data_IF_019768800987
#
_entry.id   IF_019768800987
#
_cell.length_a   1.000
_cell.length_b   1.000
_cell.length_c   1.000
_cell.angle_alpha   90.00
_cell.angle_beta   90.00
_cell.angle_gamma   90.00
#
_symmetry.space_group_name_H-M   'P 1'
#
loop_
_entity.id
_entity.type
_entity.pdbx_description
1 polymer ?
#
# COMPACT_ATOMS: atom_id res chain seq x y z
N UNK A 1 69.22 18.63 15.00
CA UNK A 1 70.22 17.71 15.65
C UNK A 1 69.39 16.75 15.68
N UNK A 2 69.78 15.95 14.82
CA UNK A 2 70.02 14.41 15.64
C UNK A 2 69.43 13.26 16.33
N UNK A 3 69.27 12.02 15.87
CA UNK A 3 69.86 11.42 14.74
C UNK A 3 69.14 10.38 14.58
N UNK A 4 68.44 9.28 13.50
CA UNK A 4 69.23 8.82 12.42
C UNK A 4 69.62 7.48 13.47
N UNK A 5 68.98 6.32 12.64
CA UNK A 5 69.95 4.41 12.44
C UNK A 5 68.48 3.27 11.82
N UNK A 6 68.88 3.80 10.33
CA UNK A 6 68.75 2.21 9.64
C UNK A 6 70.10 1.49 9.59
N UNK A 7 69.27 0.68 9.34
CA UNK A 7 70.20 -0.85 8.57
C UNK A 7 70.36 -2.47 9.38
N UNK A 8 70.67 -3.41 8.65
CA UNK A 8 70.82 -3.36 7.35
C UNK A 8 69.91 -5.35 7.64
N UNK A 9 69.29 -6.05 6.39
CA UNK A 9 69.93 -6.47 5.17
C UNK A 9 70.81 -8.00 5.41
N UNK A 10 68.98 -8.88 4.91
CA UNK A 10 69.67 -10.25 4.11
C UNK A 10 70.66 -11.14 4.72
N UNK A 11 70.58 -12.91 3.99
CA UNK A 11 70.38 -13.14 3.05
C UNK A 11 69.91 -14.77 2.80
N UNK A 12 69.74 -15.14 1.39
CA UNK A 12 69.37 -16.50 1.09
C UNK A 12 69.66 -17.48 0.96
N UNK A 13 69.36 -19.02 1.08
CA UNK A 13 69.01 -19.85 0.23
C UNK A 13 70.06 -20.80 0.74
N UNK A 14 70.19 -22.69 0.76
CA UNK A 14 69.00 -23.33 0.28
C UNK A 14 69.06 -24.51 0.82
N UNK A 15 67.60 -25.27 0.75
CA UNK A 15 67.69 -27.03 0.44
C UNK A 15 68.05 -28.27 1.50
N UNK A 16 66.46 -28.35 2.06
CA UNK A 16 66.94 -30.41 2.30
C UNK A 16 65.35 -30.90 2.07
N UNK A 17 65.39 -32.12 1.21
CA UNK A 17 64.28 -32.57 0.78
C UNK A 17 64.39 -33.83 1.86
N UNK A 18 63.18 -34.20 2.52
CA UNK A 18 62.96 -35.80 2.74
C UNK A 18 61.48 -36.09 3.15
N UNK A 19 60.94 -37.07 2.38
CA UNK A 19 59.93 -37.26 2.43
C UNK A 19 59.56 -38.35 3.86
N UNK A 20 58.51 -37.89 4.48
CA UNK A 20 57.26 -38.73 4.56
C UNK A 20 55.87 -38.66 5.05
N UNK A 21 55.34 -39.42 4.34
CA UNK A 21 53.35 -39.48 4.45
C UNK A 21 52.68 -38.81 5.64
N UNK A 22 51.57 -38.53 5.54
CA UNK A 22 50.44 -38.53 6.09
C UNK A 22 49.40 -37.95 5.59
N UNK A 23 48.09 -38.50 4.65
CA UNK A 23 46.90 -38.20 4.97
C UNK A 23 46.49 -36.91 3.96
N UNK A 24 46.34 -36.88 2.53
CA UNK A 24 44.94 -36.35 1.68
C UNK A 24 44.18 -36.30 1.85
N UNK A 25 43.36 -35.31 2.62
CA UNK A 25 41.81 -35.05 2.46
C UNK A 25 41.67 -34.82 0.79
N UNK A 26 40.28 -35.37 0.33
CA UNK A 26 39.80 -34.66 -0.99
C UNK A 26 39.15 -34.05 -0.85
N UNK A 27 39.24 -32.70 -2.09
CA UNK A 27 38.52 -31.45 -2.19
C UNK A 27 37.42 -32.05 -2.94
N UNK A 28 36.25 -31.49 -2.23
CA UNK A 28 34.93 -31.68 -2.68
C UNK A 28 34.53 -31.03 -4.10
N UNK A 29 34.71 -31.77 -5.28
CA UNK A 29 34.50 -31.23 -6.35
C UNK A 29 33.02 -30.10 -6.35
N UNK A 30 33.15 -28.71 -6.36
CA UNK A 30 32.44 -28.07 -5.94
C UNK A 30 31.61 -27.81 -7.47
N UNK A 31 30.19 -28.23 -7.73
CA UNK A 31 29.60 -28.13 -8.76
C UNK A 31 28.90 -26.71 -8.84
N UNK A 32 29.79 -26.03 -9.51
CA UNK A 32 29.22 -24.62 -10.25
C UNK A 32 27.33 -25.20 -10.85
N UNK A 33 26.57 -25.05 -10.10
CA UNK A 33 24.74 -25.06 -10.62
C UNK A 33 25.26 -23.48 -11.19
N UNK A 34 25.26 -23.36 -12.15
CA UNK A 34 24.87 -22.26 -13.33
C UNK A 34 23.27 -22.01 -13.41
N UNK A 35 22.73 -21.29 -12.54
CA UNK A 35 21.23 -21.49 -12.82
C UNK A 35 21.03 -20.27 -13.32
N UNK A 36 21.19 -20.33 -14.43
CA UNK A 36 20.70 -19.85 -15.81
C UNK A 36 19.09 -19.93 -15.86
N UNK A 37 18.33 -19.00 -14.73
CA UNK A 37 16.93 -19.23 -15.05
C UNK A 37 16.75 -18.14 -16.17
N UNK A 38 17.32 -19.05 -17.50
CA UNK A 38 16.55 -18.32 -18.78
C UNK A 38 14.88 -18.35 -18.49
N UNK A 39 14.44 -17.16 -19.00
CA UNK A 39 12.95 -16.69 -18.73
C UNK A 39 12.70 -17.01 -20.30
N UNK A 40 12.36 -17.95 -19.97
CA UNK A 40 11.66 -18.53 -21.65
C UNK A 40 10.32 -17.94 -21.39
N UNK A 41 9.80 -17.19 -21.94
CA UNK A 41 8.46 -16.45 -21.55
C UNK A 41 7.55 -17.80 -22.47
N UNK A 42 7.12 -18.33 -21.29
CA UNK A 42 5.85 -19.39 -21.46
C UNK A 42 4.74 -18.53 -21.46
N UNK A 43 4.28 -18.17 -22.79
CA UNK A 43 2.85 -17.62 -23.57
C UNK A 43 2.21 -17.74 -22.25
N UNK A 44 2.22 -16.75 -21.78
CA UNK A 44 0.94 -16.62 -20.15
C UNK A 44 -0.39 -17.13 -20.66
N UNK A 45 -0.58 -18.51 -20.09
CA UNK A 45 -1.76 -19.66 -20.14
C UNK A 45 -2.73 -18.78 -19.10
N UNK A 46 -2.66 -18.35 -18.41
CA UNK A 46 -3.03 -17.98 -17.41
C UNK A 46 -3.14 -16.29 -17.53
N UNK A 47 -4.60 -15.43 -17.14
CA UNK A 47 -4.06 -14.10 -16.86
C UNK A 47 -3.93 -13.77 -15.42
N UNK A 48 -3.06 -12.47 -15.24
CA UNK A 48 -2.63 -11.81 -14.29
C UNK A 48 -4.13 -11.98 -12.99
N UNK A 49 -3.06 -12.37 -11.93
CA UNK A 49 -3.77 -12.46 -11.00
C UNK A 49 -3.63 -11.03 -10.29
N UNK A 50 -5.27 -10.19 -9.82
CA UNK A 50 -5.16 -9.13 -9.16
C UNK A 50 -5.62 -8.94 -7.80
N UNK A 51 -4.94 -8.70 -6.71
CA UNK A 51 -5.75 -8.47 -5.70
C UNK A 51 -5.60 -7.02 -5.59
N UNK A 52 -6.63 -6.63 -4.89
CA UNK A 52 -7.03 -5.11 -3.47
C UNK A 52 -6.76 -5.53 -2.30
N UNK A 53 -6.03 -4.74 -1.36
CA UNK A 53 -5.81 -4.49 -0.36
C UNK A 53 -6.03 -2.94 0.09
N UNK A 54 -7.32 -3.18 0.94
CA UNK A 54 -7.84 -2.32 1.51
C UNK A 54 -7.54 -2.37 3.16
N UNK A 55 -7.39 -0.84 3.57
CA UNK A 55 -7.05 -0.75 5.28
C UNK A 55 -7.37 0.81 5.21
N UNK A 56 -8.72 1.04 5.47
CA UNK A 56 -9.35 2.36 5.80
C UNK A 56 -8.90 3.48 6.83
N UNK A 57 -8.47 4.40 5.86
CA UNK A 57 -8.07 5.51 6.79
C UNK A 57 -8.72 6.31 8.00
N UNK A 58 -8.00 6.37 9.15
CA UNK A 58 -8.81 7.11 10.19
C UNK A 58 -9.68 6.33 11.17
N UNK A 59 -9.57 4.98 11.24
CA UNK A 59 -10.51 3.92 11.81
C UNK A 59 -9.37 3.40 12.76
N UNK A 60 -8.63 3.24 13.39
CA UNK A 60 -7.82 3.07 13.94
C UNK A 60 -7.49 1.48 13.96
N UNK A 61 -7.31 0.73 12.37
CA UNK A 61 -6.84 -0.34 12.22
C UNK A 61 -5.62 -1.27 13.14
N UNK A 62 -5.58 -2.31 13.75
CA UNK A 62 -4.19 -2.68 14.41
C UNK A 62 -3.65 -3.29 13.62
N UNK A 63 -3.24 -3.13 12.08
CA UNK A 63 -2.33 -2.69 10.80
C UNK A 63 -2.94 -1.89 10.17
N UNK A 64 -2.24 -1.27 9.41
CA UNK A 64 -2.62 -0.11 8.37
C UNK A 64 -3.10 1.19 9.82
N UNK A 65 -3.15 0.76 10.45
CA UNK A 65 -3.47 2.24 11.71
C UNK A 65 -2.26 3.43 11.84
N UNK A 66 -1.05 2.79 11.65
CA UNK A 66 -0.04 3.98 12.28
C UNK A 66 0.76 3.96 10.69
N UNK A 67 1.57 5.43 10.36
CA UNK A 67 2.18 5.52 9.36
C UNK A 67 3.32 4.37 8.66
N UNK A 68 3.06 3.46 7.81
CA UNK A 68 3.40 2.76 6.90
C UNK A 68 3.42 1.06 8.05
N UNK A 69 2.62 0.45 9.27
CA UNK A 69 2.75 -0.84 9.67
C UNK A 69 1.71 -1.75 8.70
N UNK A 70 1.14 -1.50 7.62
CA UNK A 70 0.52 -2.41 6.69
C UNK A 70 1.72 -2.47 5.84
N UNK A 71 2.59 -1.69 5.28
CA UNK A 71 3.86 -2.14 3.99
C UNK A 71 4.22 -3.61 4.47
N UNK A 72 4.64 -3.77 5.26
CA UNK A 72 5.40 -5.22 5.55
C UNK A 72 4.33 -6.28 4.81
N UNK A 73 3.18 -6.27 5.27
CA UNK A 73 1.52 -7.02 4.42
C UNK A 73 1.53 -6.56 3.32
N UNK A 74 1.71 -5.81 2.38
CA UNK A 74 1.71 -5.47 0.94
C UNK A 74 2.50 -5.80 0.62
N UNK A 75 4.20 -5.98 1.04
CA UNK A 75 4.71 -6.44 0.45
C UNK A 75 5.21 -8.02 0.42
N UNK A 76 4.51 -8.58 1.35
CA UNK A 76 4.17 -10.21 1.86
C UNK A 76 2.93 -10.46 0.52
N UNK A 77 2.02 -9.78 0.21
CA UNK A 77 1.34 -10.02 -0.60
C UNK A 77 1.55 -9.98 -2.09
N UNK A 78 2.36 -8.67 -2.82
CA UNK A 78 3.19 -8.41 -3.56
C UNK A 78 3.58 -10.12 -4.08
N UNK A 79 4.71 -10.08 -3.07
CA UNK A 79 5.10 -11.61 -3.83
C UNK A 79 4.50 -12.77 -4.08
N UNK A 80 3.00 -13.06 -3.90
CA UNK A 80 2.03 -13.59 -4.13
C UNK A 80 1.30 -13.63 -5.02
N UNK A 81 0.62 -12.71 -5.47
CA UNK A 81 -0.10 -12.16 -6.88
C UNK A 81 0.99 -11.52 -7.97
N UNK A 82 0.30 -11.42 -8.85
CA UNK A 82 1.06 -10.63 -10.41
C UNK A 82 1.01 -9.19 -9.94
N UNK A 83 -0.43 -8.61 -9.74
CA UNK A 83 -0.57 -7.18 -9.42
C UNK A 83 -1.26 -7.02 -7.80
N UNK A 84 -0.56 -6.11 -7.21
CA UNK A 84 -0.73 -5.68 -6.38
C UNK A 84 -1.90 -4.32 -6.48
N UNK A 85 -2.87 -3.97 -5.94
CA UNK A 85 -3.87 -2.86 -5.99
C UNK A 85 -4.09 -2.30 -4.60
N UNK A 86 -3.11 -1.04 -3.77
CA UNK A 86 -3.39 -0.92 -2.71
C UNK A 86 -3.26 0.43 -2.53
N UNK A 87 -3.16 1.68 -1.15
CA UNK A 87 -3.99 2.78 -1.55
C UNK A 87 -2.35 3.91 -0.19
N UNK A 88 -2.37 4.92 -0.06
CA UNK A 88 -1.60 5.98 0.56
C UNK A 88 -1.39 5.53 2.15
N UNK A 89 -2.53 4.70 2.55
CA UNK A 89 -2.63 4.76 4.04
C UNK A 89 -1.90 3.37 4.25
N UNK A 90 -1.73 2.30 3.18
CA UNK A 90 -0.90 1.27 3.33
C UNK A 90 0.31 1.41 3.09
N UNK A 91 0.59 2.34 2.21
CA UNK A 91 1.84 2.05 1.60
C UNK A 91 2.90 3.17 2.16
N UNK A 92 2.92 4.73 2.30
CA UNK A 92 2.96 5.35 3.24
C UNK A 92 3.74 5.11 4.12
N UNK A 93 4.83 5.33 4.51
CA UNK A 93 5.86 5.39 6.12
C UNK A 93 6.44 6.17 6.48
N UNK A 94 6.02 7.67 6.30
CA UNK A 94 6.48 9.04 6.59
C UNK A 94 7.87 8.96 5.45
N UNK A 95 8.95 8.84 6.12
CA UNK A 95 10.01 9.30 5.53
C UNK A 95 10.59 7.94 4.97
N UNK A 96 9.77 6.60 5.30
CA UNK A 96 10.10 5.05 4.80
C UNK A 96 9.53 4.93 3.74
N UNK A 97 10.09 4.38 2.88
CA UNK A 97 9.40 3.63 1.18
C UNK A 97 9.62 2.35 1.19
N UNK A 98 9.14 1.37 0.20
CA UNK A 98 9.85 -0.18 -0.38
C UNK A 98 9.18 0.39 -1.85
N UNK A 99 10.44 0.05 -2.59
CA UNK A 99 9.86 -0.23 -4.15
C UNK A 99 9.51 -1.69 -4.56
N UNK A 100 8.10 -1.75 -4.74
CA UNK A 100 7.34 -2.43 -4.83
C UNK A 100 6.75 -2.48 -6.52
N UNK A 101 7.67 -3.76 -7.64
CA UNK A 101 7.67 -3.19 -8.83
C UNK A 101 5.93 -3.83 -9.36
N UNK A 102 5.11 -4.38 -8.51
CA UNK A 102 3.86 -4.94 -9.29
C UNK A 102 2.98 -4.35 -8.04
N UNK A 103 2.84 -2.87 -7.61
CA UNK A 103 1.74 -2.20 -6.73
C UNK A 103 1.59 -1.10 -7.37
N UNK A 104 0.20 -1.08 -7.44
CA UNK A 104 -0.58 0.25 -7.92
C UNK A 104 -0.59 1.23 -7.19
N UNK A 105 -0.34 2.05 -6.71
CA UNK A 105 -0.51 3.34 -5.56
C UNK A 105 -1.67 4.41 -5.88
N UNK A 106 -3.08 3.80 -5.61
CA UNK A 106 -4.69 4.47 -5.87
C UNK A 106 -4.90 4.93 -4.84
N UNK A 107 -5.45 6.13 -5.18
CA UNK A 107 -6.04 7.25 -3.75
C UNK A 107 -7.27 6.90 -3.92
N UNK A 108 -7.76 6.33 -2.41
CA UNK A 108 -8.93 6.04 -1.73
C UNK A 108 -10.32 6.17 -2.58
N UNK A 109 -10.59 7.36 -3.01
CA UNK A 109 -11.80 7.66 -3.78
C UNK A 109 -11.83 7.08 -5.52
N UNK A 110 -10.11 7.65 -5.50
CA UNK A 110 -10.17 6.65 -7.40
C UNK A 110 -10.47 5.20 -6.80
N UNK A 111 -10.19 4.52 -5.79
CA UNK A 111 -10.10 3.22 -6.03
C UNK A 111 -11.53 2.85 -5.90
N UNK A 112 -12.77 3.48 -4.73
CA UNK A 112 -13.75 3.79 -4.65
C UNK A 112 -14.31 3.34 -6.24
N UNK A 113 -14.38 4.19 -7.16
CA UNK A 113 -14.53 4.56 -8.81
C UNK A 113 -14.36 3.48 -9.37
N UNK A 114 -12.98 3.28 -9.18
CA UNK A 114 -12.69 1.72 -9.94
C UNK A 114 -13.09 0.63 -9.66
N UNK A 115 -13.34 0.43 -8.28
CA UNK A 115 -14.23 -0.82 -7.72
C UNK A 115 -16.03 -0.76 -8.27
N UNK A 116 -16.79 0.44 -8.76
CA UNK A 116 -17.92 0.65 -8.97
C UNK A 116 -17.93 -0.05 -10.54
N UNK A 117 -16.24 0.07 -11.25
CA UNK A 117 -16.18 -0.23 -12.50
C UNK A 117 -16.29 0.99 -13.19
N UNK A 118 -16.52 2.50 -13.03
CA UNK A 118 -16.51 3.54 -13.28
C UNK A 118 -15.26 4.35 -14.15
N UNK A 119 -14.07 4.32 -13.18
CA UNK A 119 -12.63 4.16 -13.67
C UNK A 119 -11.75 2.84 -14.06
N UNK A 120 -11.03 3.27 -14.92
CA UNK A 120 -9.79 2.04 -14.89
C UNK A 120 -8.55 2.37 -14.41
N UNK A 121 -7.52 1.94 -14.31
CA UNK A 121 -6.13 2.31 -13.88
C UNK A 121 -5.38 2.01 -15.23
N UNK A 122 -4.88 2.95 -15.35
CA UNK A 122 -3.71 2.77 -16.52
C UNK A 122 -2.20 2.85 -15.65
N UNK A 123 -1.37 1.56 -15.71
CA UNK A 123 -0.14 1.71 -15.23
C UNK A 123 0.90 2.81 -15.99
N UNK A 124 1.80 3.05 -15.48
CA UNK A 124 2.76 4.22 -15.84
C UNK A 124 4.23 4.06 -16.02
N UNK A 125 5.32 4.56 -16.75
CA UNK A 125 6.42 4.08 -16.16
C UNK A 125 6.93 5.43 -15.40
N UNK A 126 6.41 6.96 -15.31
CA UNK A 126 6.43 7.65 -14.35
C UNK A 126 5.87 8.78 -14.64
N UNK A 127 5.11 8.95 -13.87
CA UNK A 127 4.35 10.65 -13.72
C UNK A 127 5.56 12.07 -13.66
N UNK A 128 4.75 12.42 -13.99
CA UNK A 128 5.13 14.49 -13.72
C UNK A 128 4.94 15.18 -12.30
N UNK A 129 5.24 15.00 -11.53
CA UNK A 129 4.55 15.14 -10.02
C UNK A 129 4.92 16.23 -9.75
N UNK A 130 3.54 17.50 -9.25
CA UNK A 130 3.57 18.58 -8.91
C UNK A 130 3.27 18.78 -7.38
N UNK A 131 4.12 19.74 -6.72
CA UNK A 131 3.63 19.72 -5.66
C UNK A 131 2.78 20.91 -5.00
N UNK A 132 1.69 20.84 -4.41
CA UNK A 132 1.09 22.39 -4.18
C UNK A 132 1.42 22.30 -2.30
N UNK A 133 1.83 23.39 -1.99
CA UNK A 133 2.00 23.47 -0.47
C UNK A 133 1.02 24.91 0.05
N UNK A 134 0.57 24.96 1.01
CA UNK A 134 -0.30 25.12 1.24
C UNK A 134 0.36 26.83 1.82
N UNK A 135 -0.08 28.06 1.81
CA UNK A 135 -0.02 29.24 2.11
C UNK A 135 0.21 29.59 3.59
N UNK A 136 -0.60 28.88 4.27
CA UNK A 136 -0.60 28.44 5.99
C UNK A 136 0.67 28.52 6.67
N UNK A 137 2.06 27.48 6.02
CA UNK A 137 3.32 26.77 6.08
C UNK A 137 3.82 27.79 6.58
N UNK A 138 4.66 27.67 7.41
CA UNK A 138 5.54 29.00 8.20
C UNK A 138 6.61 28.17 7.39
N UNK A 139 7.82 29.65 6.73
CA UNK A 139 8.87 29.79 5.89
C UNK A 139 10.26 28.43 6.45
N UNK A 140 10.22 28.41 7.50
CA UNK A 140 11.20 27.23 7.65
C UNK A 140 10.73 25.75 7.44
N UNK A 141 8.85 25.32 7.67
CA UNK A 141 8.42 24.22 7.61
C UNK A 141 9.13 24.17 6.47
N UNK A 142 7.93 25.22 4.84
CA UNK A 142 7.75 25.16 3.83
C UNK A 142 9.48 24.62 3.17
N UNK A 143 10.23 25.41 3.38
CA UNK A 143 11.99 25.25 3.23
C UNK A 143 12.01 23.87 3.55
N UNK A 144 11.61 23.10 4.75
CA UNK A 144 11.79 21.46 4.57
C UNK A 144 11.40 20.95 3.57
N UNK A 145 10.31 20.87 3.28
CA UNK A 145 9.49 20.19 2.52
C UNK A 145 9.86 20.44 1.02
N UNK A 146 10.50 21.85 0.84
CA UNK A 146 11.21 21.82 -0.52
C UNK A 146 12.54 21.42 -0.24
N UNK A 147 13.58 21.26 0.46
CA UNK A 147 14.33 20.33 0.44
C UNK A 147 14.30 18.56 0.38
N UNK A 148 12.94 18.49 0.60
CA UNK A 148 12.43 16.97 0.75
C UNK A 148 12.75 16.69 -0.59
N UNK A 149 12.15 17.86 -1.77
CA UNK A 149 11.37 17.94 -2.92
C UNK A 149 12.74 17.12 -3.49
N UNK A 150 13.13 18.47 -3.33
CA UNK A 150 15.38 18.18 -4.45
C UNK A 150 16.04 16.96 -3.80
N UNK A 151 15.90 16.63 -2.46
CA UNK A 151 16.45 15.67 -2.21
C UNK A 151 16.24 14.22 -2.90
N UNK A 152 14.63 14.14 -2.94
CA UNK A 152 13.90 12.73 -3.55
C UNK A 152 14.35 12.93 -4.87
N UNK A 153 14.57 14.18 -5.75
CA UNK A 153 15.35 14.43 -7.21
C UNK A 153 16.25 13.78 -7.17
N UNK A 154 17.60 14.29 -6.53
CA UNK A 154 18.48 14.31 -6.33
C UNK A 154 19.13 12.35 -6.26
N UNK A 155 18.41 11.94 -5.31
CA UNK A 155 18.74 10.47 -4.55
C UNK A 155 18.33 9.71 -5.31
N UNK A 156 17.19 9.92 -5.46
CA UNK A 156 16.07 8.66 -5.75
C UNK A 156 15.51 8.80 -6.96
N UNK A 157 15.53 10.55 -8.33
CA UNK A 157 15.07 9.63 -9.72
C UNK A 157 13.91 10.14 -9.54
N UNK A 158 13.21 10.98 -8.70
CA UNK A 158 12.02 11.06 -8.81
C UNK A 158 11.36 12.18 -9.33
N UNK A 159 10.25 12.48 -10.41
CA UNK A 159 10.34 13.19 -10.88
C UNK A 159 8.72 14.57 -10.79
N UNK A 160 9.88 15.08 -9.80
CA UNK A 160 9.43 16.28 -8.80
C UNK A 160 9.05 17.33 -9.92
N UNK A 161 8.56 17.69 -10.95
CA UNK A 161 8.81 18.89 -11.90
C UNK A 161 8.51 20.07 -11.46
N UNK A 162 7.81 20.50 -10.35
CA UNK A 162 7.57 22.11 -10.13
C UNK A 162 6.60 21.92 -8.66
N UNK A 163 6.41 23.06 -8.18
CA UNK A 163 5.85 23.44 -6.84
C UNK A 163 4.91 24.65 -7.31
N UNK A 164 4.06 24.85 -6.49
CA UNK A 164 3.00 26.15 -6.22
C UNK A 164 2.84 26.56 -4.53
N UNK A 165 2.46 27.93 -4.46
CA UNK A 165 1.64 27.54 -2.95
C UNK A 165 0.28 28.20 -3.56
N UNK A 166 -0.60 27.89 -2.71
CA UNK A 166 -2.12 28.21 -2.65
C UNK A 166 -2.54 30.00 -2.24
N UNK A 167 -3.07 30.31 -2.76
CA UNK A 167 -3.04 31.80 -2.53
C UNK A 167 -3.47 32.04 -1.32
N UNK A 168 -4.41 31.41 -0.69
CA UNK A 168 -4.92 31.62 0.62
C UNK A 168 -4.30 30.62 1.61
N UNK A 169 -4.54 30.46 2.40
CA UNK A 169 -4.64 28.81 4.00
C UNK A 169 -5.47 28.20 3.73
N UNK A 170 -4.97 26.97 4.33
CA UNK A 170 -6.49 26.07 3.37
C UNK A 170 -6.92 25.68 4.82
N UNK A 171 -6.53 26.09 6.01
CA UNK A 171 -7.40 26.23 6.98
C UNK A 171 -7.52 24.90 7.89
N UNK A 172 -7.07 24.26 7.39
CA UNK A 172 -7.52 22.64 8.11
C UNK A 172 -7.72 22.71 9.42
N UNK A 173 -9.23 21.85 9.82
CA UNK A 173 -9.35 21.74 11.08
C UNK A 173 -9.34 20.07 11.07
N UNK A 174 -9.11 19.28 12.38
CA UNK A 174 -9.59 17.50 12.19
C UNK A 174 -10.06 17.76 13.49
N UNK A 175 -10.51 16.24 13.82
CA UNK A 175 -11.21 16.21 15.19
C UNK A 175 -11.60 14.35 14.89
N UNK A 176 -11.71 13.68 16.14
CA UNK A 176 -12.45 12.77 16.17
C UNK A 176 -13.86 12.15 15.97
N UNK A 177 -14.55 12.18 15.53
CA UNK A 177 -16.12 11.51 15.29
C UNK A 177 -16.56 11.34 16.70
N UNK A 178 -17.47 11.83 17.58
CA UNK A 178 -18.02 11.28 18.95
C UNK A 178 -18.72 9.88 18.92
N UNK A 179 -19.17 9.67 18.17
CA UNK A 179 -20.38 8.80 18.11
C UNK A 179 -19.53 7.54 17.12
N UNK A 180 -18.40 7.34 16.63
CA UNK A 180 -17.72 6.06 15.80
C UNK A 180 -16.56 6.24 16.15
N UNK A 181 -15.75 7.05 16.72
CA UNK A 181 -14.59 7.30 17.01
C UNK A 181 -13.41 7.50 15.52
N UNK A 182 -14.01 7.58 14.51
CA UNK A 182 -13.16 7.42 13.40
C UNK A 182 -12.62 8.99 13.49
N UNK A 183 -11.57 9.22 12.64
CA UNK A 183 -10.43 10.47 12.71
C UNK A 183 -11.36 10.96 11.03
N UNK A 184 -11.89 12.30 11.60
CA UNK A 184 -12.09 12.82 10.40
C UNK A 184 -11.69 14.86 10.03
N UNK A 185 -12.20 15.55 9.27
CA UNK A 185 -11.75 17.19 9.35
C UNK A 185 -12.43 17.79 8.20
N UNK A 186 -12.14 18.64 8.14
CA UNK A 186 -12.68 19.66 6.56
C UNK A 186 -11.30 20.87 6.33
N UNK A 187 -11.29 21.36 4.99
CA UNK A 187 -10.61 22.49 4.92
C UNK A 187 -11.49 23.89 4.73
N UNK A 188 -11.51 24.89 5.20
CA UNK A 188 -11.92 25.92 5.26
C UNK A 188 -11.99 26.58 3.62
N UNK A 189 -10.96 26.54 2.30
CA UNK A 189 -10.62 27.13 1.58
C UNK A 189 -10.55 26.10 0.50
N UNK A 190 -11.04 25.15 0.28
CA UNK A 190 -11.21 23.84 -0.88
C UNK A 190 -11.01 24.67 -2.57
N UNK A 191 -11.27 25.89 -2.59
CA UNK A 191 -10.87 26.74 -3.48
C UNK A 191 -9.85 27.17 -3.58
N UNK A 192 -9.18 27.60 -3.00
CA UNK A 192 -7.67 28.14 -2.82
C UNK A 192 -6.53 26.41 -3.43
N UNK A 193 -7.17 25.03 -2.81
CA UNK A 193 -6.32 24.23 -3.48
C UNK A 193 -6.55 23.54 -4.60
N UNK A 194 -7.82 23.94 -4.98
CA UNK A 194 -8.48 23.58 -6.76
C UNK A 194 -7.97 24.70 -7.56
N UNK A 195 -7.59 26.24 -7.03
CA UNK A 195 -6.80 26.98 -7.97
C UNK A 195 -5.56 26.74 -7.83
N UNK A 196 -4.50 26.42 -6.73
CA UNK A 196 -3.30 25.67 -6.97
C UNK A 196 -3.06 24.48 -8.03
N UNK A 197 -4.14 23.47 -8.15
CA UNK A 197 -4.22 22.38 -8.51
C UNK A 197 -4.14 22.65 -10.06
N UNK A 198 -5.43 23.25 -10.70
CA UNK A 198 -5.57 23.72 -12.16
C UNK A 198 -4.76 24.43 -12.47
N UNK A 199 -3.49 25.49 -11.57
CA UNK A 199 -2.52 26.03 -12.07
C UNK A 199 -1.40 25.12 -12.33
N UNK A 200 -1.08 23.88 -11.54
CA UNK A 200 -0.15 22.98 -12.08
C UNK A 200 -0.42 21.81 -13.44
N UNK A 201 -1.44 21.88 -13.22
CA UNK A 201 -2.39 21.01 -14.53
C UNK A 201 -2.16 21.38 -15.57
N UNK A 202 -2.83 22.86 -15.92
CA UNK A 202 -2.86 23.97 -17.20
C UNK A 202 -1.51 24.13 -17.79
N UNK A 203 -0.51 24.86 -16.83
CA UNK A 203 0.83 25.13 -17.20
C UNK A 203 2.12 24.91 -16.82
N UNK A 204 2.01 23.58 -15.93
CA UNK A 204 3.02 23.00 -15.92
C UNK A 204 2.74 21.52 -16.52
N UNK A 205 1.69 21.14 -16.98
CA UNK A 205 1.45 19.79 -17.92
C UNK A 205 1.19 18.56 -16.65
N UNK A 206 1.56 19.22 -14.78
CA UNK A 206 1.65 17.71 -14.19
C UNK A 206 0.80 17.04 -14.43
N UNK A 207 0.53 15.49 -14.39
CA UNK A 207 -0.22 14.55 -13.52
C UNK A 207 -0.41 13.93 -13.23
N UNK A 208 0.26 14.28 -11.49
CA UNK A 208 -0.22 13.32 -10.21
C UNK A 208 0.39 14.64 -9.42
N UNK A 209 -0.34 14.74 -8.14
CA UNK A 209 -0.06 15.59 -7.42
C UNK A 209 0.03 15.00 -6.18
N UNK A 210 1.04 15.98 -5.58
CA UNK A 210 0.96 16.14 -3.91
C UNK A 210 0.77 17.38 -3.04
N UNK A 211 0.19 17.05 -2.29
CA UNK A 211 -0.62 18.09 -1.32
C UNK A 211 0.26 18.48 -0.03
N UNK A 212 0.54 19.07 0.49
CA UNK A 212 1.02 19.59 1.78
C UNK A 212 0.27 20.49 2.25
N UNK A 213 -0.60 20.28 2.85
CA UNK A 213 -1.53 21.09 3.94
C UNK A 213 -1.09 21.27 5.26
N UNK A 214 -0.95 23.08 5.54
CA UNK A 214 -0.69 23.18 7.27
C UNK A 214 -1.41 22.30 8.27
N UNK A 215 -1.75 21.50 8.91
CA UNK A 215 -2.53 20.96 10.20
C UNK A 215 -1.91 21.67 11.38
N UNK A 216 -3.77 21.77 12.23
CA UNK A 216 -2.70 22.27 13.30
C UNK A 216 -2.49 21.37 13.94
N UNK A 217 -1.09 22.16 14.75
CA UNK A 217 0.04 21.69 15.67
C UNK A 217 -0.71 20.83 17.33
N UNK A 218 -0.74 19.61 17.24
CA UNK A 218 -1.38 18.85 18.41
C UNK A 218 -0.47 18.90 20.08
N UNK A 219 -1.81 19.06 20.94
CA UNK A 219 -1.59 18.93 22.20
C UNK A 219 -1.01 17.85 22.41
N UNK A 220 0.21 17.72 23.52
CA UNK A 220 0.57 16.30 23.61
C UNK A 220 -0.09 15.16 24.07
N UNK A 221 -0.97 15.57 24.95
CA UNK A 221 -2.18 15.19 25.31
C UNK A 221 -3.13 14.25 24.70
N UNK A 222 -3.73 14.57 23.21
CA UNK A 222 -4.23 14.27 22.05
C UNK A 222 -3.72 13.00 21.55
N UNK A 223 -2.26 13.08 21.34
CA UNK A 223 -1.67 12.32 20.36
C UNK A 223 -0.92 11.34 21.46
N UNK A 224 -0.71 11.37 22.20
CA UNK A 224 0.27 10.60 23.03
C UNK A 224 -0.46 8.83 22.96
N UNK A 225 -1.23 8.77 23.38
CA UNK A 225 -2.30 7.15 23.10
C UNK A 225 -1.66 6.85 21.72
N UNK A 226 -1.93 7.44 20.61
CA UNK A 226 -1.54 7.33 19.36
C UNK A 226 -0.30 6.80 19.07
N UNK A 227 0.95 7.72 19.72
CA UNK A 227 2.14 7.90 19.54
C UNK A 227 2.64 6.53 20.19
N UNK A 228 1.77 5.65 21.28
CA UNK A 228 2.25 4.34 22.34
C UNK A 228 1.46 3.50 21.74
N UNK A 229 0.98 3.50 20.59
CA UNK A 229 0.69 2.84 19.58
C UNK A 229 -1.27 2.01 20.47
N UNK A 230 -1.51 3.27 20.57
CA UNK A 230 -3.30 2.81 20.70
C UNK A 230 -4.14 3.87 20.62
N UNK A 231 -5.02 3.90 19.72
CA UNK A 231 -6.12 4.89 19.37
C UNK A 231 -5.94 5.18 17.74
N UNK A 232 -6.41 6.61 17.64
CA UNK A 232 -6.88 6.55 16.18
C UNK A 232 -5.85 7.85 15.68
N UNK A 233 -5.09 7.84 14.43
CA UNK A 233 -4.73 9.01 14.24
C UNK A 233 -5.24 10.34 13.55
N UNK A 234 -5.49 11.39 14.26
CA UNK A 234 -6.07 12.31 14.40
C UNK A 234 -6.01 13.32 12.79
N UNK A 235 -4.61 12.86 12.11
CA UNK A 235 -4.56 13.41 10.70
C UNK A 235 -5.35 12.82 9.47
N UNK A 236 -5.06 11.58 9.66
CA UNK A 236 -5.55 10.66 9.33
C UNK A 236 -7.01 10.96 7.46
N UNK A 237 -7.62 11.37 8.77
CA UNK A 237 -9.55 11.86 7.87
C UNK A 237 -9.57 12.98 7.34
N UNK A 238 -8.83 13.90 7.80
CA UNK A 238 -8.48 15.49 6.63
C UNK A 238 -7.59 15.14 5.78
N UNK A 239 -7.06 14.39 5.85
CA UNK A 239 -5.76 14.11 5.15
C UNK A 239 -6.32 13.35 3.53
N UNK A 240 -7.12 12.22 4.09
CA UNK A 240 -7.92 11.91 3.06
C UNK A 240 -9.02 12.82 2.22
N UNK A 241 -9.57 13.71 2.89
CA UNK A 241 -10.46 15.05 2.23
C UNK A 241 -9.74 15.55 1.15
N UNK A 242 -8.65 16.01 1.06
CA UNK A 242 -7.70 16.58 0.25
C UNK A 242 -7.50 16.18 -0.70
N UNK A 243 -6.44 14.82 -0.75
CA UNK A 243 -6.93 14.12 -1.61
C UNK A 243 -7.96 13.61 -2.56
N UNK A 244 -9.06 13.41 -1.61
CA UNK A 244 -9.91 13.15 -2.28
C UNK A 244 -10.94 13.88 -3.33
N UNK A 245 -10.71 15.35 -2.49
CA UNK A 245 -11.33 16.39 -3.53
C UNK A 245 -10.36 16.81 -4.99
N UNK A 246 -9.01 16.29 -4.75
CA UNK A 246 -8.26 16.72 -5.75
C UNK A 246 -8.47 15.75 -6.56
N UNK A 247 -8.75 14.54 -6.36
CA UNK A 247 -9.00 13.51 -7.12
C UNK A 247 -10.32 13.12 -7.89
N UNK A 248 -11.35 13.61 -7.32
CA UNK A 248 -12.60 13.62 -7.45
C UNK A 248 -12.64 15.16 -8.78
N UNK A 249 -11.89 16.08 -8.72
CA UNK A 249 -12.16 17.51 -9.45
C UNK A 249 -11.45 17.21 -10.89
N UNK A 250 -9.90 16.60 -10.85
CA UNK A 250 -8.74 16.59 -11.51
C UNK A 250 -9.12 15.69 -12.45
N UNK A 251 -9.39 14.41 -11.88
CA UNK A 251 -9.55 12.82 -12.02
C UNK A 251 -7.68 12.43 -12.31
N UNK A 252 -6.73 12.47 -11.43
CA UNK A 252 -5.86 12.96 -11.72
C UNK A 252 -4.64 12.13 -10.22
N UNK A 253 -3.96 11.04 -10.11
CA UNK A 253 -3.39 10.94 -9.12
C UNK A 253 -3.22 11.70 -8.05
N UNK A 254 -3.61 11.96 -6.36
CA UNK A 254 -3.26 12.70 -5.56
C UNK A 254 -2.95 12.01 -4.58
N UNK A 255 -2.11 12.18 -3.51
CA UNK A 255 -1.75 12.03 -2.29
C UNK A 255 -1.11 13.56 -1.44
N UNK A 256 -1.71 12.98 -0.31
CA UNK A 256 -0.77 14.18 0.60
C UNK A 256 0.34 13.68 2.05
N UNK A 257 0.66 15.39 2.17
CA UNK A 257 1.36 15.45 3.70
C UNK A 257 1.18 16.07 4.54
N UNK A 258 1.15 15.63 5.62
CA UNK A 258 0.63 16.83 6.45
C UNK A 258 1.86 17.66 7.07
N UNK A 259 2.06 19.07 7.22
CA UNK A 259 2.77 20.18 7.65
C UNK A 259 2.34 20.12 8.71
N UNK A 260 3.51 19.73 10.11
CA UNK A 260 3.42 20.30 11.48
C UNK A 260 4.60 20.41 11.67
N UNK A 261 4.71 20.89 13.22
CA UNK A 261 5.92 21.38 14.27
C UNK A 261 6.27 19.70 14.30
N UNK A 262 7.67 19.92 14.70
CA UNK A 262 8.14 18.61 14.86
C UNK A 262 7.94 18.43 16.66
N UNK A 263 7.13 17.22 17.18
CA UNK A 263 7.42 17.28 18.45
C UNK A 263 8.83 16.70 19.10
N UNK A 264 8.52 16.86 20.02
CA UNK A 264 10.15 16.77 20.95
C UNK A 264 9.76 15.01 21.43
N UNK A 265 11.74 14.73 21.19
CA UNK A 265 12.16 13.30 21.36
C UNK A 265 11.34 12.30 22.25
N UNK A 266 10.46 11.28 22.20
CA UNK A 266 9.83 10.52 23.17
C UNK A 266 10.78 9.26 23.34
N UNK A 267 10.72 8.50 24.59
CA UNK A 267 11.60 7.74 24.97
C UNK A 267 10.67 6.59 24.80
N UNK A 268 9.20 6.88 24.84
CA UNK A 268 8.02 5.84 25.02
C UNK A 268 7.26 5.95 23.69
N UNK A 269 7.93 6.18 22.32
CA UNK A 269 7.05 5.98 21.35
C UNK A 269 6.69 4.03 20.69
N UNK A 270 5.84 3.97 20.30
CA UNK A 270 5.67 2.47 19.76
C UNK A 270 6.38 2.11 18.34
N UNK A 271 7.09 0.92 18.15
CA UNK A 271 7.83 0.74 16.66
C UNK A 271 7.35 0.91 15.84
N UNK A 272 5.52 0.73 15.88
CA UNK A 272 4.30 0.96 14.61
C UNK A 272 4.48 2.49 14.28
N UNK A 273 4.45 3.85 15.19
CA UNK A 273 4.42 4.79 15.36
C UNK A 273 5.67 5.78 14.67
N UNK A 274 6.82 4.45 15.24
CA UNK A 274 8.30 5.44 15.14
C UNK A 274 9.02 6.02 13.91
N UNK A 275 8.08 5.42 12.82
CA UNK A 275 8.45 5.72 11.21
C UNK A 275 7.83 7.30 10.97
N UNK A 276 7.33 7.94 11.68
CA UNK A 276 7.24 9.11 12.01
C UNK A 276 7.92 10.24 12.62
N UNK A 277 8.66 9.90 13.74
CA UNK A 277 9.86 10.15 13.91
C UNK A 277 11.32 10.57 13.32
N UNK A 278 11.27 10.03 12.26
CA UNK A 278 12.71 9.52 11.65
C UNK A 278 12.81 10.86 10.75
N UNK A 279 11.66 12.02 10.80
CA UNK A 279 12.28 12.62 9.78
C UNK A 279 11.13 14.19 9.94
N UNK A 280 11.64 15.30 9.67
CA UNK A 280 10.72 16.67 9.58
C UNK A 280 9.53 16.56 8.92
N UNK A 281 9.08 15.45 7.75
CA UNK A 281 8.10 15.71 6.96
C UNK A 281 7.50 14.50 6.83
N UNK A 282 6.37 14.06 6.08
CA UNK A 282 5.68 12.66 6.00
C UNK A 282 5.97 12.90 3.87
N UNK A 283 6.86 13.51 3.42
CA UNK A 283 6.61 13.75 2.15
C UNK A 283 7.10 13.01 1.20
N UNK A 284 8.46 12.09 1.98
CA UNK A 284 9.05 11.24 0.88
C UNK A 284 8.40 10.25 0.26
N UNK A 285 7.27 9.56 1.41
CA UNK A 285 6.85 7.62 0.36
C UNK A 285 5.65 8.65 -0.47
N UNK A 286 5.30 9.50 0.03
CA UNK A 286 3.52 10.57 -1.02
C UNK A 286 4.81 10.41 -2.73
N UNK A 287 5.70 11.59 -2.36
CA UNK A 287 6.59 11.63 -4.06
C UNK A 287 7.17 10.02 -4.17
N UNK A 288 7.30 9.32 -3.69
CA UNK A 288 7.72 7.82 -4.13
C UNK A 288 6.79 7.17 -4.57
N UNK A 289 5.56 7.18 -4.33
CA UNK A 289 4.10 6.27 -4.38
C UNK A 289 3.69 7.27 -5.89
N UNK A 290 3.91 8.46 -5.85
CA UNK A 290 3.14 9.27 -6.85
C UNK A 290 3.86 9.22 -8.23
N UNK A 291 4.86 8.77 -8.00
CA UNK A 291 6.29 8.80 -9.32
C UNK A 291 5.44 7.58 -10.23
N UNK A 292 4.66 7.03 -9.41
CA UNK A 292 4.37 5.50 -10.55
C UNK A 292 2.87 5.41 -10.68
N UNK A 293 2.37 6.19 -10.02
CA UNK A 293 0.91 5.70 -9.54
C UNK A 293 0.09 5.53 -10.71
N UNK A 294 -0.62 5.06 -11.00
CA UNK A 294 -1.56 4.32 -12.41
C UNK A 294 -2.03 5.99 -12.58
N UNK A 295 -2.66 6.31 -14.21
CA UNK A 295 -3.05 7.14 -14.30
C UNK A 295 -5.16 6.58 -14.18
N UNK A 296 -5.80 7.77 -14.22
CA UNK A 296 -6.99 7.30 -14.39
C UNK A 296 -7.74 7.40 -15.45
N UNK A 297 -8.18 6.14 -15.75
CA UNK A 297 -9.35 6.49 -17.51
C UNK A 297 -10.84 6.08 -17.09
N UNK A 298 -11.86 7.30 -17.17
CA UNK A 298 -13.19 7.30 -17.32
C UNK A 298 -14.01 6.49 -18.22
N UNK A 299 -13.24 6.59 -19.59
CA UNK A 299 -14.00 6.06 -20.58
C UNK A 299 -12.94 4.94 -20.63
N UNK A 300 -13.40 3.86 -20.42
CA UNK A 300 -12.36 2.60 -20.65
C UNK A 300 -13.20 1.52 -21.84
N UNK A 301 -12.32 2.59 -23.06
CA UNK A 301 -12.60 1.28 -24.31
C UNK A 301 -11.15 1.03 -24.65
N UNK A 302 -10.32 1.55 -24.19
CA UNK A 302 -9.09 1.17 -24.09
C UNK A 302 -8.49 -0.27 -23.31
N UNK A 303 -7.77 -0.87 -24.34
CA UNK A 303 -7.30 -2.03 -24.02
C UNK A 303 -6.47 -2.90 -22.93
N UNK A 304 -5.53 -1.15 -22.77
CA UNK A 304 -4.49 -1.30 -21.80
C UNK A 304 -4.64 -0.55 -20.30
N UNK A 305 -5.62 -0.83 -19.67
CA UNK A 305 -6.21 -0.60 -18.84
C UNK A 305 -6.68 -1.56 -17.79
N UNK A 306 -6.74 -1.72 -16.06
CA UNK A 306 -6.54 -2.58 -15.88
C UNK A 306 -8.23 -2.33 -14.64
N UNK A 307 -9.32 -3.45 -14.95
CA UNK A 307 -10.50 -2.48 -14.72
C UNK A 307 -10.85 -3.56 -13.54
N UNK A 308 -12.00 -2.99 -13.03
CA UNK A 308 -12.76 -3.81 -11.68
C UNK A 308 -12.78 -5.50 -11.96
N UNK A 309 -13.35 -5.82 -12.94
CA UNK A 309 -13.57 -7.26 -13.97
C UNK A 309 -12.30 -7.97 -13.63
N UNK A 310 -10.86 -7.71 -13.17
CA UNK A 310 -9.81 -8.04 -13.91
C UNK A 310 -9.30 -8.48 -12.00
N UNK A 311 -9.98 -7.99 -11.22
CA UNK A 311 -9.59 -8.24 -9.94
C UNK A 311 -10.30 -9.61 -9.34
N UNK A 312 -8.78 -10.79 -8.83
CA UNK A 312 -9.30 -11.55 -8.34
C UNK A 312 -9.89 -12.17 -6.97
N UNK A 313 -9.35 -10.93 -6.47
CA UNK A 313 -9.46 -10.92 -4.68
C UNK A 313 -9.44 -9.62 -3.68
N UNK A 314 -10.11 -9.35 -3.10
CA UNK A 314 -10.08 -8.50 -1.84
C UNK A 314 -9.67 -8.51 -0.99
N UNK A 315 -9.01 -7.72 0.16
CA UNK A 315 -8.51 -8.08 1.78
C UNK A 315 -8.99 -6.83 2.25
N UNK A 316 -9.83 -7.01 3.24
CA UNK A 316 -10.23 -5.93 3.69
C UNK A 316 -10.40 -5.93 5.62
N UNK A 317 -10.02 -5.47 6.39
CA UNK A 317 -10.27 -5.68 7.64
C UNK A 317 -11.86 -6.14 8.44
N UNK A 318 -11.92 -6.95 9.11
CA UNK A 318 -13.09 -7.93 9.40
C UNK A 318 -14.61 -7.13 9.44
N UNK A 319 -14.10 -6.17 10.21
CA UNK A 319 -15.40 -4.84 11.08
C UNK A 319 -15.03 -3.16 9.65
N UNK A 320 -14.96 -3.58 8.60
CA UNK A 320 -14.82 -2.22 7.39
C UNK A 320 -15.28 -2.25 6.06
N UNK A 321 -16.58 -3.23 6.32
CA UNK A 321 -16.60 -3.56 5.05
C UNK A 321 -17.95 -2.27 4.14
N UNK A 322 -18.15 -1.40 5.02
CA UNK A 322 -19.39 -0.62 4.36
C UNK A 322 -18.75 0.55 3.30
N UNK A 323 -17.41 0.92 3.45
CA UNK A 323 -16.84 1.68 2.46
C UNK A 323 -17.67 1.08 1.01
N UNK A 324 -17.21 2.12 0.26
CA UNK A 324 -18.59 2.40 -1.07
C UNK A 324 -17.59 1.19 -2.41
N UNK A 325 -15.99 1.33 -1.92
CA UNK A 325 -15.19 0.23 -2.88
C UNK A 325 -15.51 -1.37 -2.16
N UNK A 326 -15.93 -1.29 -1.05
CA UNK A 326 -16.20 -2.86 -0.49
C UNK A 326 -17.21 -3.19 -1.15
N UNK A 327 -18.18 -2.67 -0.78
CA UNK A 327 -19.38 -2.47 -1.09
C UNK A 327 -20.12 -3.09 -2.76
N UNK A 328 -19.14 -1.86 -3.49
CA UNK A 328 -19.34 -2.01 -5.39
C UNK A 328 -18.39 -3.88 -5.66
N UNK A 329 -17.04 -4.00 -5.03
CA UNK A 329 -16.78 -5.34 -5.48
C UNK A 329 -17.63 -6.29 -4.79
N UNK A 330 -18.03 -6.82 -4.13
CA UNK A 330 -19.11 -7.46 -3.36
C UNK A 330 -20.40 -7.65 -4.39
N UNK A 331 -21.10 -6.12 -4.78
CA UNK A 331 -22.36 -6.42 -5.31
C UNK A 331 -22.59 -6.56 -6.80
N UNK A 332 -20.50 -6.13 -7.19
CA UNK A 332 -20.16 -6.19 -8.66
C UNK A 332 -20.94 -7.46 -10.35
N UNK A 333 -21.27 -6.69 -11.08
CA UNK A 333 -22.46 -7.61 -12.50
C UNK A 333 -21.19 -8.54 -13.10
N UNK A 334 -20.63 -9.57 -12.58
CA UNK A 334 -19.43 -9.46 -13.42
C UNK A 334 -18.37 -11.06 -12.64
N UNK A 335 -16.96 -11.08 -12.93
CA UNK A 335 -16.40 -11.80 -12.22
C UNK A 335 -15.98 -11.05 -10.69
N UNK A 336 -17.24 -11.69 -9.49
CA UNK A 336 -16.96 -11.54 -8.37
C UNK A 336 -15.63 -12.22 -7.35
N UNK A 337 -14.98 -11.09 -7.18
CA UNK A 337 -13.48 -11.37 -6.68
C UNK A 337 -13.61 -12.36 -5.49
N UNK A 338 -12.26 -13.30 -4.67
CA UNK A 338 -12.78 -13.27 -3.67
C UNK A 338 -12.41 -12.59 -2.42
N UNK A 339 -13.42 -12.81 -1.78
CA UNK A 339 -13.30 -11.70 -0.84
C UNK A 339 -12.70 -11.96 0.60
N UNK A 340 -11.92 -11.69 1.04
CA UNK A 340 -11.57 -11.70 2.05
C UNK A 340 -11.63 -10.90 3.60
N UNK A 341 -11.86 -11.42 4.56
CA UNK A 341 -12.25 -10.59 5.87
C UNK A 341 -10.84 -10.88 7.14
N UNK A 342 -10.35 -10.44 7.41
CA UNK A 342 -9.18 -10.30 8.50
C UNK A 342 -9.60 -10.33 9.77
N UNK A 343 -9.77 -11.20 10.26
CA UNK A 343 -10.38 -11.21 12.09
C UNK A 343 -9.12 -10.02 12.96
N UNK A 344 -8.08 -10.55 12.87
CA UNK A 344 -6.70 -9.76 13.78
C UNK A 344 -7.01 -7.99 13.68
N UNK A 345 -7.29 -7.50 12.62
CA UNK A 345 -7.09 -6.01 12.06
C UNK A 345 -8.12 -5.45 12.59
N UNK A 346 -8.50 -5.47 13.94
CA UNK A 346 -9.58 -4.93 14.04
C UNK A 346 -9.77 -3.22 14.49
N UNK A 347 -10.75 -2.36 14.09
CA UNK A 347 -11.01 -1.28 14.21
C UNK A 347 -12.19 -0.95 15.11
N UNK A 348 -12.40 0.79 14.74
CA UNK A 348 -13.29 1.30 15.51
C UNK A 348 -15.00 1.03 15.40
N UNK A 349 -14.51 0.57 13.98
CA UNK A 349 -16.00 0.06 13.16
C UNK A 349 -16.78 -1.25 13.40
N UNK A 350 -17.98 -1.65 13.21
CA UNK A 350 -18.98 -2.55 13.43
C UNK A 350 -19.26 -3.10 11.91
N UNK A 351 -18.56 -2.72 11.07
CA UNK A 351 -19.20 -2.94 9.50
C UNK A 351 -18.49 -4.44 9.31
N UNK A 352 -19.20 -5.56 9.50
CA UNK A 352 -18.59 -6.74 9.55
C UNK A 352 -19.67 -7.58 7.95
N UNK A 353 -19.45 -8.34 7.13
CA UNK A 353 -19.40 -8.23 5.49
C UNK A 353 -21.08 -9.07 5.80
N UNK A 354 -21.63 -10.15 7.21
CA UNK A 354 -23.23 -10.69 7.24
C UNK A 354 -24.05 -9.39 7.54
N UNK A 355 -23.59 -8.07 7.96
CA UNK A 355 -24.57 -6.87 8.00
C UNK A 355 -25.10 -6.23 6.62
N UNK A 356 -24.34 -6.05 5.86
CA UNK A 356 -24.30 -6.38 3.90
C UNK A 356 -24.82 -7.17 3.47
N UNK A 357 -24.67 -8.56 3.91
CA UNK A 357 -25.64 -10.00 3.11
C UNK A 357 -24.21 -10.57 2.41
N UNK A 358 -23.08 -9.96 2.58
CA UNK A 358 -21.59 -10.18 1.76
C UNK A 358 -21.11 -11.37 2.52
N UNK A 359 -21.32 -12.23 1.85
CA UNK A 359 -20.15 -14.10 1.95
C UNK A 359 -18.46 -13.41 1.60
N UNK A 360 -18.16 -13.91 2.83
CA UNK A 360 -16.40 -13.72 2.69
C UNK A 360 -16.19 -14.33 3.52
N UNK A 361 -14.28 -15.15 2.85
CA UNK A 361 -13.89 -15.98 3.50
C UNK A 361 -13.43 -14.81 4.46
N UNK A 362 -13.54 -15.69 5.83
CA UNK A 362 -12.76 -14.69 7.23
C UNK A 362 -11.85 -15.70 7.44
N UNK A 363 -10.66 -15.14 7.43
CA UNK A 363 -9.30 -15.71 8.04
C UNK A 363 -9.25 -14.94 9.43
N UNK A 364 -8.62 -15.78 9.85
CA UNK A 364 -7.92 -15.12 11.66
C UNK A 364 -6.49 -13.94 11.56
N UNK A 365 -5.69 -14.16 10.47
CA UNK A 365 -4.41 -13.19 10.58
C UNK A 365 -4.07 -13.18 8.48
N UNK A 366 -3.31 -11.79 8.90
CA UNK A 366 -2.58 -11.62 6.92
C UNK A 366 -1.86 -12.89 6.69
N UNK A 367 -1.68 -13.99 7.69
CA UNK A 367 -0.76 -14.90 7.37
C UNK A 367 -1.48 -16.10 6.21
N UNK A 368 -3.11 -15.94 6.88
CA UNK A 368 -3.64 -16.84 6.25
C UNK A 368 -3.83 -16.06 5.30
N UNK A 369 -4.67 -14.90 5.20
CA UNK A 369 -5.13 -14.39 4.33
C UNK A 369 -4.15 -14.56 2.82
N UNK A 370 -2.89 -14.06 3.03
CA UNK A 370 -1.72 -14.77 2.01
C UNK A 370 -1.58 -16.06 1.13
N UNK A 371 -1.94 -16.85 2.32
CA UNK A 371 -1.97 -18.55 1.93
C UNK A 371 -3.15 -19.31 1.32
N UNK A 372 -4.44 -18.08 1.65
CA UNK A 372 -5.91 -18.06 0.79
C UNK A 372 -5.86 -17.55 -0.42
N UNK A 373 -4.94 -16.55 -0.58
CA UNK A 373 -4.62 -15.95 -2.25
C UNK A 373 -3.71 -17.08 -2.65
N UNK A 374 -2.40 -17.57 -2.51
CA UNK A 374 -1.78 -18.33 -2.81
C UNK A 374 -2.90 -19.68 -3.40
N UNK A 375 -3.21 -20.06 -2.80
CA UNK A 375 -4.18 -21.49 -3.25
C UNK A 375 -4.97 -20.81 -3.46
N UNK A 376 -5.37 -19.82 -3.78
CA UNK A 376 -6.71 -18.81 -4.91
C UNK A 376 -6.18 -18.93 -6.38
N UNK A 377 -4.49 -17.96 -6.58
CA UNK A 377 -3.83 -17.88 -7.68
C UNK A 377 -3.44 -19.63 -8.39
N UNK A 378 -3.03 -20.56 -7.40
CA UNK A 378 -2.92 -21.93 -7.92
C UNK A 378 -4.25 -22.41 -8.51
N UNK A 379 -5.57 -22.25 -8.21
CA UNK A 379 -6.55 -22.65 -9.00
C UNK A 379 -6.78 -23.73 -8.31
N UNK A 380 -6.32 -23.38 -6.76
CA UNK A 380 -7.02 -24.72 -5.61
C UNK A 380 -8.06 -23.81 -5.03
N UNK A 381 -9.17 -24.76 -4.70
CA UNK A 381 -9.72 -24.04 -3.66
C UNK A 381 -9.82 -24.17 -2.25
N UNK A 382 -9.36 -23.19 -1.27
CA UNK A 382 -8.85 -22.63 -0.55
C UNK A 382 -9.23 -23.68 0.63
N UNK A 383 -10.56 -23.72 0.80
CA UNK A 383 -11.13 -24.98 1.67
C UNK A 383 -10.84 -26.44 1.89
N UNK A 384 -9.93 -26.54 0.52
CA UNK A 384 -9.66 -28.16 0.77
C UNK A 384 -8.33 -27.83 1.27
N UNK A 385 -7.95 -27.01 1.65
CA UNK A 385 -6.32 -26.64 2.49
C UNK A 385 -6.98 -27.10 4.27
N UNK A 386 -8.26 -26.55 4.56
CA UNK A 386 -8.67 -26.98 5.56
C UNK A 386 -8.73 -28.43 6.09
N UNK A 387 -8.71 -28.27 7.51
CA UNK A 387 -8.72 -29.90 8.13
C UNK A 387 -10.32 -30.10 8.19
N UNK A 388 -10.81 -30.92 7.63
CA UNK A 388 -11.64 -31.62 7.48
C UNK A 388 -13.17 -30.51 7.05
N UNK A 389 -12.87 -29.39 5.95
CA UNK A 389 -13.86 -28.83 5.30
C UNK A 389 -14.22 -28.94 3.77
N UNK A 390 -13.77 -30.66 3.64
CA UNK A 390 -13.90 -30.98 2.43
C UNK A 390 -15.11 -32.27 2.51
N UNK A 391 -15.91 -31.69 2.29
CA UNK A 391 -17.75 -32.72 2.38
C UNK A 391 -17.78 -33.18 0.92
N UNK A 392 -19.00 -34.69 1.20
CA UNK A 392 -18.92 -35.45 0.20
C UNK A 392 -19.55 -34.55 -0.82
N UNK A 393 -19.67 -34.72 -1.97
CA UNK A 393 -20.47 -33.92 -3.25
C UNK A 393 -21.65 -34.28 -3.16
N UNK A 394 -22.71 -33.07 -2.92
CA UNK A 394 -23.86 -33.38 -3.03
C UNK A 394 -24.55 -33.56 -4.13
N UNK A 395 -25.78 -34.26 -4.32
CA UNK A 395 -26.30 -34.33 -6.09
C UNK A 395 -27.64 -33.25 -5.57
N UNK A 396 -27.66 -32.45 -6.30
CA UNK A 396 -29.20 -31.11 -6.79
C UNK A 396 -29.44 -31.92 -7.60
N UNK A 397 -30.83 -31.81 -7.26
CA UNK A 397 -32.26 -32.74 -8.19
C UNK A 397 -32.53 -32.18 -9.04
N UNK A 398 -32.69 -32.45 -10.21
CA UNK A 398 -32.48 -31.56 -11.21
C UNK A 398 -34.07 -31.78 -11.82
N UNK A 399 -34.60 -30.26 -11.29
CA UNK A 399 -36.01 -30.23 -11.89
C UNK A 399 -36.48 -30.34 -13.35
N UNK A 400 -37.14 -31.32 -13.48
CA UNK A 400 -37.62 -31.56 -14.72
C UNK A 400 -38.65 -30.37 -15.23
N UNK A 401 -38.77 -29.77 -16.07
CA UNK A 401 -39.71 -28.95 -16.65
C UNK A 401 -41.31 -29.68 -16.43
N UNK A 402 -41.16 -31.03 -16.34
CA UNK A 402 -42.13 -31.87 -16.58
C UNK A 402 -42.91 -32.37 -15.45
N UNK A 403 -43.02 -32.11 -14.45
CA UNK A 403 -44.04 -32.55 -13.45
C UNK A 403 -43.98 -33.38 -12.91
N UNK A 404 -42.85 -34.43 -12.90
CA UNK A 404 -42.91 -35.81 -12.04
C UNK A 404 -41.47 -35.34 -11.58
N UNK A 405 -41.76 -35.36 -10.12
CA UNK A 405 -40.10 -35.68 -8.90
C UNK A 405 -40.11 -36.71 -9.27
N UNK A 406 -38.82 -37.26 -9.94
CA UNK A 406 -37.67 -38.43 -9.57
C UNK A 406 -36.92 -38.24 -8.34
N UNK A 407 -37.73 -38.78 -7.71
CA UNK A 407 -37.09 -39.49 -5.91
C UNK A 407 -35.81 -40.12 -6.05
N UNK A 408 -34.59 -39.64 -5.53
CA UNK A 408 -33.47 -40.26 -5.78
C UNK A 408 -33.18 -40.89 -4.49
N UNK A 409 -33.64 -42.43 -4.93
CA UNK A 409 -33.25 -43.25 -3.45
C UNK A 409 -31.88 -42.46 -2.90
N UNK A 410 -31.88 -42.76 -1.58
CA UNK A 410 -30.65 -41.98 -0.63
C UNK A 410 -29.37 -43.08 -0.71
N UNK A 411 -28.76 -42.52 -0.14
CA UNK A 411 -27.11 -43.40 0.06
C UNK A 411 -26.93 -42.79 1.00
N UNK A 412 -26.58 -44.02 2.23
CA UNK A 412 -26.53 -43.48 3.78
C UNK A 412 -24.83 -43.58 3.71
N UNK A 413 -24.58 -42.49 5.08
CA UNK A 413 -23.76 -42.46 5.95
C UNK A 413 -22.56 -41.26 5.20
#
# INVERSE_FOLDING_TARGET
>A
MAAAALYHSRPFLPASVVNQAITKSRPARTVRASSVTSSYSISKVKRDYTSVMIVPTGVGAAIGGYAGDALPVARALSSVVDCLISHPNVLNAAMLYWPLPNVLYVEGHALDRFAEGLWGLKPVHQNRVGLVLDAGIEEELKLRHLQVADATRASLGLPVVTYTVTDTPLLVEKWLDPTTGQSTGRIGRPDSLLRAVKALVERANVNAIAVVGRFPDDDFEEIDDYRKGKGVDHLAGVEAVISHLVVEEFQIPCAHAPALAPLPVSLSVCPKSAAEETGYTFLPCVLAGLSNAPQYVVDCTQRDCIMACDVDSIIIPRDAWRGAGALAFARGRGNKPLLIAVEENDTVLDDIPEKFGIEAVKVSNYWEAIGVIAAHKAGVDPMSLRRNQIKNIHCTPYASTNGHAVTGLGVLS
#
